data_IF_154510334259
#
_entry.id   IF_154510334259
#
_cell.length_a   1.000
_cell.length_b   1.000
_cell.length_c   1.000
_cell.angle_alpha   90.00
_cell.angle_beta   90.00
_cell.angle_gamma   90.00
#
_symmetry.space_group_name_H-M   'P 1'
#
loop_
_entity.id
_entity.type
_entity.pdbx_description
1 polymer ?
#
# COMPACT_ATOMS: atom_id res chain seq x y z
N UNK A 1 7.94 -15.39 -27.28
CA UNK A 1 7.80 -14.59 -25.87
C UNK A 1 8.85 -14.40 -25.10
N UNK A 2 8.06 -15.33 -23.85
CA UNK A 2 8.92 -15.12 -22.49
C UNK A 2 9.87 -16.14 -22.70
N UNK A 3 9.70 -17.42 -23.44
CA UNK A 3 10.93 -18.38 -23.67
C UNK A 3 11.76 -18.07 -24.35
N UNK A 4 11.26 -17.24 -25.56
CA UNK A 4 12.51 -16.74 -26.76
C UNK A 4 13.16 -16.01 -25.56
N UNK A 5 13.45 -14.99 -25.10
CA UNK A 5 13.46 -14.01 -24.03
C UNK A 5 14.56 -14.65 -23.12
N UNK A 6 13.95 -15.76 -22.25
CA UNK A 6 14.99 -16.24 -21.29
C UNK A 6 16.42 -17.32 -22.15
N UNK A 7 15.98 -17.62 -23.58
CA UNK A 7 16.54 -18.27 -23.96
C UNK A 7 17.73 -17.31 -24.71
N UNK A 8 17.58 -16.41 -25.48
CA UNK A 8 18.54 -15.10 -26.01
C UNK A 8 19.35 -14.69 -24.46
N UNK A 9 18.99 -14.37 -23.06
CA UNK A 9 19.62 -13.97 -21.73
C UNK A 9 20.14 -15.15 -21.30
N UNK A 10 19.77 -16.72 -21.67
CA UNK A 10 20.48 -17.59 -21.31
C UNK A 10 21.89 -18.15 -22.45
N UNK A 11 21.94 -17.40 -23.63
CA UNK A 11 22.91 -17.40 -24.73
C UNK A 11 23.91 -16.59 -24.65
N UNK A 12 23.04 -15.23 -24.53
CA UNK A 12 24.06 -14.03 -24.26
C UNK A 12 25.24 -14.28 -22.82
N UNK A 13 24.98 -15.15 -21.75
CA UNK A 13 25.77 -15.46 -20.88
C UNK A 13 25.39 -14.25 -19.73
N UNK A 14 24.37 -13.91 -19.98
CA UNK A 14 23.75 -12.54 -18.92
C UNK A 14 23.14 -12.86 -18.07
N UNK A 15 22.69 -14.25 -17.77
CA UNK A 15 21.82 -15.15 -16.94
C UNK A 15 22.61 -16.60 -17.27
N UNK A 16 23.41 -16.56 -15.87
CA UNK A 16 23.89 -18.20 -15.73
C UNK A 16 23.82 -18.50 -14.44
N UNK A 17 23.26 -17.88 -14.05
CA UNK A 17 22.25 -18.25 -12.52
C UNK A 17 21.12 -18.80 -11.87
N UNK A 18 20.47 -19.04 -11.02
CA UNK A 18 19.38 -19.25 -10.72
C UNK A 18 18.40 -17.44 -10.75
N UNK A 19 17.21 -17.66 -11.32
CA UNK A 19 16.36 -16.76 -11.66
C UNK A 19 15.42 -16.82 -10.64
N UNK A 20 15.57 -15.52 -9.75
CA UNK A 20 15.11 -15.21 -8.63
C UNK A 20 13.92 -14.62 -9.05
N UNK A 21 12.36 -14.68 -8.26
CA UNK A 21 11.36 -13.58 -8.64
C UNK A 21 11.48 -12.74 -9.13
N UNK A 22 12.27 -11.73 -8.25
CA UNK A 22 12.21 -10.25 -8.49
C UNK A 22 13.03 -10.02 -10.16
N UNK A 23 14.07 -11.16 -10.36
CA UNK A 23 14.68 -11.26 -11.70
C UNK A 23 13.66 -11.51 -12.81
N UNK A 24 12.70 -12.60 -12.10
CA UNK A 24 11.65 -13.00 -13.26
C UNK A 24 10.73 -11.95 -13.21
N UNK A 25 9.90 -11.32 -12.91
CA UNK A 25 9.23 -9.84 -12.95
C UNK A 25 9.83 -8.93 -13.52
N UNK A 26 10.86 -8.77 -13.10
CA UNK A 26 11.64 -7.64 -14.16
C UNK A 26 11.65 -8.30 -15.50
N UNK A 27 11.84 -9.49 -16.20
CA UNK A 27 11.51 -10.22 -17.31
C UNK A 27 9.92 -9.51 -17.89
N UNK A 28 9.18 -10.30 -16.99
CA UNK A 28 7.90 -9.70 -17.38
C UNK A 28 7.42 -8.35 -18.10
N UNK A 29 7.87 -7.43 -16.84
CA UNK A 29 7.88 -6.06 -17.21
C UNK A 29 8.49 -5.80 -18.53
N UNK A 30 10.01 -5.82 -18.60
CA UNK A 30 10.26 -5.85 -20.21
C UNK A 30 9.96 -5.73 -21.53
N UNK A 31 9.33 -7.06 -21.23
CA UNK A 31 8.20 -7.61 -22.41
C UNK A 31 6.75 -6.96 -22.34
N UNK A 32 6.85 -6.31 -21.67
CA UNK A 32 5.22 -5.85 -21.20
C UNK A 32 4.19 -6.72 -20.97
N UNK A 33 4.67 -7.97 -20.30
CA UNK A 33 3.06 -8.60 -19.48
C UNK A 33 3.15 -8.17 -18.55
N UNK A 34 1.90 -7.30 -17.95
CA UNK A 34 1.76 -7.05 -16.72
C UNK A 34 1.50 -8.31 -15.56
N UNK A 35 2.25 -8.24 -14.84
CA UNK A 35 2.50 -9.56 -13.53
C UNK A 35 1.92 -8.55 -11.98
N UNK A 36 0.76 -8.68 -11.71
CA UNK A 36 0.65 -8.04 -10.96
C UNK A 36 1.04 -8.76 -9.53
N UNK A 37 2.20 -8.31 -8.55
CA UNK A 37 2.82 -9.08 -7.32
C UNK A 37 1.99 -8.12 -6.17
N UNK A 38 1.66 -9.07 -5.08
CA UNK A 38 1.19 -8.54 -3.98
C UNK A 38 2.04 -8.35 -2.91
N UNK A 39 2.59 -6.55 -2.66
CA UNK A 39 3.50 -5.99 -1.85
C UNK A 39 2.45 -5.60 -0.80
N UNK A 40 3.50 -5.61 0.31
CA UNK A 40 2.65 -4.69 1.50
C UNK A 40 3.75 -3.94 2.08
N UNK A 41 3.45 -2.43 2.32
CA UNK A 41 5.04 -1.70 2.55
C UNK A 41 4.77 -1.51 4.60
N UNK A 42 5.75 -2.01 4.98
CA UNK A 42 5.70 -2.07 6.19
C UNK A 42 6.57 -1.10 6.98
N UNK A 43 6.32 -0.14 8.06
CA UNK A 43 7.56 0.79 8.14
C UNK A 43 7.61 0.04 9.71
N UNK A 44 9.01 0.44 10.05
CA UNK A 44 9.43 0.39 11.62
C UNK A 44 9.27 1.38 11.89
N UNK A 45 8.33 1.05 13.09
CA UNK A 45 8.21 2.27 14.80
C UNK A 45 8.02 1.58 15.94
N UNK A 46 9.09 2.19 16.64
CA UNK A 46 9.43 1.80 18.06
C UNK A 46 9.50 0.40 17.99
N UNK A 47 10.36 -0.29 17.63
CA UNK A 47 10.76 -1.49 17.33
C UNK A 47 9.51 -2.56 16.95
N UNK A 48 8.16 -1.99 16.43
CA UNK A 48 7.33 -2.80 15.70
C UNK A 48 7.37 -2.70 14.26
N UNK A 49 6.88 -3.94 13.08
CA UNK A 49 6.59 -3.27 11.73
C UNK A 49 5.20 -3.20 12.09
N UNK A 50 4.89 -2.19 11.95
CA UNK A 50 3.08 -1.47 11.07
C UNK A 50 3.05 -1.19 9.68
N UNK A 51 1.99 -1.72 9.06
CA UNK A 51 1.78 -1.40 7.96
C UNK A 51 1.85 0.26 7.55
N UNK A 52 2.05 0.70 6.86
CA UNK A 52 1.73 2.19 5.96
C UNK A 52 0.51 2.23 5.65
N UNK A 53 -0.67 1.35 5.45
CA UNK A 53 -1.86 1.47 4.96
C UNK A 53 -2.62 1.91 6.35
N UNK A 54 -2.34 1.46 7.59
CA UNK A 54 -2.75 1.76 8.92
C UNK A 54 -2.67 3.24 9.25
N UNK A 55 -1.26 3.39 8.97
CA UNK A 55 -0.99 4.95 9.26
C UNK A 55 -1.68 5.63 8.71
N UNK A 56 -2.31 5.68 7.52
CA UNK A 56 -2.54 6.33 6.82
C UNK A 56 -4.21 6.44 6.76
N UNK A 57 -5.16 5.61 7.53
CA UNK A 57 -6.21 5.62 8.11
C UNK A 57 -6.59 6.33 9.31
N UNK A 58 -5.59 6.47 10.28
CA UNK A 58 -5.70 7.21 11.67
C UNK A 58 -5.54 9.19 11.26
N UNK A 59 -5.10 9.58 10.42
CA UNK A 59 -5.46 10.95 10.03
C UNK A 59 -6.69 11.04 9.70
N UNK A 60 -7.56 10.03 9.14
CA UNK A 60 -8.95 10.68 8.69
C UNK A 60 -9.84 10.51 9.50
N UNK A 61 -9.69 9.85 10.95
CA UNK A 61 -10.60 9.78 11.69
C UNK A 61 -10.52 10.55 13.08
N UNK A 62 -9.13 11.25 12.91
CA UNK A 62 -8.88 12.31 14.32
C UNK A 62 -9.74 13.96 13.91
N UNK A 63 -10.49 14.10 12.17
CA UNK A 63 -10.92 14.92 11.83
C UNK A 63 -12.36 14.96 12.00
N UNK A 64 -12.98 13.82 12.61
CA UNK A 64 -14.49 13.57 13.15
C UNK A 64 -14.90 13.92 13.92
N UNK A 65 -14.42 14.13 14.73
CA UNK A 65 -14.45 14.10 16.59
C UNK A 65 -14.80 16.01 16.88
N UNK A 66 -14.67 16.43 16.07
CA UNK A 66 -14.19 18.15 16.45
C UNK A 66 -15.53 18.74 15.71
N UNK A 67 -16.62 18.04 15.26
CA UNK A 67 -17.67 18.74 14.38
C UNK A 67 -18.88 18.60 14.95
N UNK A 68 -19.16 17.57 15.75
CA UNK A 68 -20.41 16.96 16.33
C UNK A 68 -20.89 17.85 17.93
N UNK A 69 -20.16 18.49 18.31
CA UNK A 69 -20.98 18.84 19.44
C UNK A 69 -21.38 20.30 19.43
N UNK A 70 -21.88 21.04 18.69
CA UNK A 70 -22.53 22.67 18.94
C UNK A 70 -23.79 22.66 18.34
N UNK A 71 -24.60 21.37 18.45
CA UNK A 71 -26.39 21.36 18.31
C UNK A 71 -26.92 21.17 19.65
N UNK A 72 -26.90 21.17 20.19
CA UNK A 72 -28.03 20.84 21.35
C UNK A 72 -28.57 21.84 22.59
N UNK A 73 -27.83 22.50 22.74
CA UNK A 73 -28.27 23.69 23.67
C UNK A 73 -29.11 25.08 23.22
N UNK A 74 -30.03 24.62 22.69
CA UNK A 74 -31.46 26.39 22.50
C UNK A 74 -32.19 25.74 22.39
N UNK A 75 -33.06 25.11 23.78
CA UNK A 75 -34.42 25.16 23.65
C UNK A 75 -35.34 24.85 25.27
N UNK A 76 -35.75 26.12 26.03
CA UNK A 76 -36.80 26.17 27.06
C UNK A 76 -35.89 25.75 27.88
N UNK A 77 -36.02 26.64 29.57
CA UNK A 77 -37.37 26.74 30.08
C UNK A 77 -37.10 28.47 30.57
N UNK A 78 -38.20 29.51 29.78
CA UNK A 78 -38.61 30.30 30.97
C UNK A 78 -40.19 29.83 31.32
N UNK A 79 -40.28 30.14 32.49
CA UNK A 79 -40.99 30.31 33.26
C UNK A 79 -41.40 29.06 33.92
N UNK A 80 -41.11 30.20 35.74
CA UNK A 80 -41.97 29.34 36.98
C UNK A 80 -41.57 30.94 37.93
N UNK A 81 -42.36 31.82 37.99
CA UNK A 81 -42.92 32.57 39.23
C UNK A 81 -43.65 34.15 38.63
#
# INVERSE_FOLDING_TARGET
>A
MVVEKLAELLQSGEVTEIIDGGKLLTLFRSIGIRVKVQTTIKVEQDGKLVSWSDKLKGETDELKEETGELKEESKVDTLDT
#
